data_IF_166783234615
#
_entry.id   IF_166783234615
#
_cell.length_a   1.000
_cell.length_b   1.000
_cell.length_c   1.000
_cell.angle_alpha   90.00
_cell.angle_beta   90.00
_cell.angle_gamma   90.00
#
_symmetry.space_group_name_H-M   'P 1'
#
loop_
_entity.id
_entity.type
_entity.pdbx_description
1 polymer ?
#
# COMPACT_ATOMS: atom_id res chain seq x y z
N UNK A 1 -5.54 -21.72 -5.41
CA UNK A 1 -5.61 -20.62 -5.89
C UNK A 1 -3.54 -19.64 -6.53
N UNK A 2 -3.71 -19.27 -7.75
CA UNK A 2 -2.24 -18.82 -7.82
C UNK A 2 -2.92 -16.92 -7.86
N UNK A 3 -2.31 -15.80 -7.69
CA UNK A 3 -2.74 -14.49 -8.40
C UNK A 3 -1.54 -14.21 -9.09
N UNK A 4 -1.52 -13.08 -9.85
CA UNK A 4 -0.68 -13.05 -11.05
C UNK A 4 -0.65 -11.31 -11.16
N UNK A 5 0.35 -10.93 -10.54
CA UNK A 5 0.41 -9.17 -10.91
C UNK A 5 1.57 -8.77 -11.54
N UNK A 6 1.37 -7.78 -12.36
CA UNK A 6 2.43 -6.50 -12.73
C UNK A 6 3.55 -6.63 -11.93
N UNK A 7 4.55 -6.75 -12.53
CA UNK A 7 6.08 -6.48 -12.07
C UNK A 7 6.41 -5.29 -11.93
N UNK A 8 7.06 -5.01 -10.42
CA UNK A 8 7.03 -4.03 -9.98
C UNK A 8 8.57 -3.80 -9.59
N UNK A 9 9.34 -2.66 -10.76
CA UNK A 9 10.91 -3.38 -10.94
C UNK A 9 11.57 -2.10 -9.48
N UNK A 10 11.00 -1.76 -8.81
CA UNK A 10 12.15 -0.63 -7.63
C UNK A 10 11.91 -1.11 -6.46
N UNK A 11 11.47 -2.31 -5.95
CA UNK A 11 10.96 -2.96 -4.80
C UNK A 11 9.65 -2.44 -4.11
N UNK A 12 10.07 -2.67 -3.10
CA UNK A 12 9.31 -1.93 -1.82
C UNK A 12 9.80 -0.98 -1.09
N UNK A 13 8.94 -0.48 -0.16
CA UNK A 13 9.18 1.50 0.71
C UNK A 13 10.25 0.11 1.69
N UNK A 14 9.05 -0.90 2.45
CA UNK A 14 10.43 -1.70 3.18
C UNK A 14 12.37 -1.70 2.84
N UNK A 15 12.07 -2.24 1.74
CA UNK A 15 13.03 -2.04 0.95
C UNK A 15 14.25 -0.50 1.28
N UNK A 16 13.86 0.05 0.83
CA UNK A 16 14.29 1.33 0.68
C UNK A 16 14.72 2.18 1.90
N UNK A 17 13.84 2.29 2.83
CA UNK A 17 13.79 2.54 4.40
C UNK A 17 15.12 1.50 5.11
N UNK A 18 15.20 0.21 4.75
CA UNK A 18 16.40 -0.25 5.55
C UNK A 18 18.11 -0.52 4.74
N UNK A 19 17.65 -0.13 3.56
CA UNK A 19 19.22 -0.31 2.96
C UNK A 19 19.58 -1.28 1.91
N UNK A 20 17.88 -2.13 1.77
CA UNK A 20 18.35 -3.45 0.88
C UNK A 20 18.76 -2.76 -0.54
N UNK A 21 17.84 -1.53 -0.84
CA UNK A 21 18.33 -0.75 -1.96
C UNK A 21 19.20 0.30 -2.40
N UNK A 22 20.11 0.05 -1.47
CA UNK A 22 21.28 1.27 -1.58
C UNK A 22 22.29 1.43 -2.65
N UNK A 23 22.42 0.66 -3.48
CA UNK A 23 23.08 0.11 -4.59
C UNK A 23 21.88 0.92 -5.80
N UNK A 24 21.19 1.25 -5.26
CA UNK A 24 20.06 2.04 -6.46
C UNK A 24 20.08 3.63 -6.22
N UNK A 25 20.45 3.94 -5.00
CA UNK A 25 20.46 5.67 -4.80
C UNK A 25 20.29 6.03 -3.26
N UNK A 26 19.47 6.22 -2.86
CA UNK A 26 19.30 7.02 -1.68
C UNK A 26 17.95 7.80 -1.52
N UNK A 27 17.11 7.11 -0.88
CA UNK A 27 15.51 7.97 -0.46
C UNK A 27 15.32 8.76 0.04
N UNK A 28 15.36 9.84 -1.34
CA UNK A 28 15.38 11.57 -1.02
C UNK A 28 14.54 11.81 -0.40
N UNK A 29 14.44 13.07 0.21
CA UNK A 29 13.08 13.71 0.75
C UNK A 29 11.76 13.96 0.06
N UNK A 30 12.20 14.06 -1.33
CA UNK A 30 10.84 14.49 -2.40
C UNK A 30 10.36 12.99 -2.53
N UNK A 31 11.36 12.33 -3.09
CA UNK A 31 10.66 11.13 -3.40
C UNK A 31 9.78 10.13 -2.07
N UNK A 32 10.29 10.67 -0.72
CA UNK A 32 9.52 10.18 0.33
C UNK A 32 7.92 10.86 0.18
N UNK A 33 8.33 12.31 0.08
CA UNK A 33 6.87 13.10 0.09
C UNK A 33 6.09 12.47 -1.13
N UNK A 34 6.92 12.19 -2.67
CA UNK A 34 6.14 11.42 -3.39
C UNK A 34 4.83 9.93 -3.20
N UNK A 35 5.93 9.48 -2.51
CA UNK A 35 5.47 7.90 -2.42
C UNK A 35 4.19 8.44 -1.48
N UNK A 36 4.54 8.97 0.02
CA UNK A 36 3.59 9.51 0.93
C UNK A 36 1.98 9.94 0.42
N UNK A 37 2.51 11.18 -0.42
CA UNK A 37 1.08 11.16 -1.09
C UNK A 37 -0.27 10.35 -2.32
N UNK A 38 1.19 9.68 -2.82
CA UNK A 38 0.39 8.27 -4.11
C UNK A 38 -0.19 7.18 -2.94
N UNK A 39 0.68 7.07 -2.06
CA UNK A 39 -0.10 6.47 -0.58
C UNK A 39 -1.44 6.49 -0.36
N UNK A 40 -1.60 7.50 0.17
CA UNK A 40 -2.34 8.79 0.41
C UNK A 40 -3.70 8.46 -0.44
N UNK A 41 -3.23 9.48 -1.76
CA UNK A 41 -4.00 9.06 -2.71
C UNK A 41 -4.95 7.69 -2.96
N UNK A 42 -4.09 6.53 -2.79
CA UNK A 42 -4.90 5.09 -3.47
C UNK A 42 -5.68 4.97 -2.00
N UNK A 43 -5.15 5.26 -0.86
CA UNK A 43 -6.05 4.85 0.00
C UNK A 43 -7.81 6.19 0.10
N UNK A 44 -7.43 7.48 -0.42
CA UNK A 44 -8.10 8.15 -0.73
C UNK A 44 -9.39 7.26 -1.30
N UNK A 45 -9.13 6.92 -2.33
CA UNK A 45 -9.63 6.34 -3.87
C UNK A 45 -10.32 4.96 -3.33
N UNK A 46 -9.73 4.00 -2.51
CA UNK A 46 -10.05 3.12 -1.90
C UNK A 46 -11.12 3.14 -0.87
N UNK A 47 -11.47 4.11 0.04
CA UNK A 47 -12.29 4.28 0.81
C UNK A 47 -13.26 5.38 0.75
N UNK A 48 -13.54 6.46 -0.37
CA UNK A 48 -14.06 7.48 -0.97
C UNK A 48 -14.87 7.37 -2.26
N UNK A 49 -13.81 7.01 -3.12
CA UNK A 49 -14.12 7.27 -4.40
C UNK A 49 -14.69 5.96 -5.04
N UNK A 50 -14.97 4.67 -4.16
CA UNK A 50 -15.62 3.52 -4.94
C UNK A 50 -16.66 2.94 -3.86
N UNK A 51 -17.72 2.27 -4.40
CA UNK A 51 -18.95 1.39 -3.54
C UNK A 51 -19.12 -0.12 -4.14
N UNK A 52 -18.47 -0.90 -3.14
CA UNK A 52 -18.59 -0.79 -2.01
C UNK A 52 -17.00 -0.32 -1.44
N UNK A 53 -16.99 0.39 -0.35
CA UNK A 53 -15.59 0.89 0.06
C UNK A 53 -14.80 -0.15 0.27
N UNK A 54 -13.49 0.04 0.03
CA UNK A 54 -12.32 -1.33 0.70
C UNK A 54 -11.51 -0.71 1.86
N UNK A 55 -11.58 -1.92 2.90
CA UNK A 55 -10.75 -1.28 3.50
C UNK A 55 -9.68 -2.76 3.32
N UNK A 56 -8.15 -1.82 3.58
CA UNK A 56 -7.03 -3.11 2.90
C UNK A 56 -6.50 -3.38 4.20
N UNK A 57 -6.67 -3.06 5.62
CA UNK A 57 -6.67 -3.88 6.45
C UNK A 57 -4.90 -4.30 7.08
N UNK A 58 -4.21 -3.87 6.13
CA UNK A 58 -2.31 -4.28 5.71
C UNK A 58 -1.37 -2.82 5.24
N UNK A 59 -2.11 -2.08 5.50
CA UNK A 59 -1.06 -1.08 4.99
C UNK A 59 0.32 -1.28 6.01
N UNK A 60 1.68 -1.05 5.17
CA UNK A 60 2.84 -1.50 6.01
C UNK A 60 3.51 -0.78 4.54
N UNK A 61 5.12 -0.39 5.04
CA UNK A 61 5.58 -0.17 4.22
C UNK A 61 6.71 -1.42 2.93
N UNK A 62 6.09 -2.78 3.17
CA UNK A 62 6.58 -4.06 2.70
C UNK A 62 5.32 -3.96 1.41
N UNK A 63 4.10 -3.29 1.81
CA UNK A 63 2.87 -3.88 0.90
C UNK A 63 2.62 -2.31 -0.16
N UNK A 64 3.75 -1.54 0.07
CA UNK A 64 3.90 -0.34 -0.95
C UNK A 64 4.90 -0.62 -1.64
N UNK A 65 4.81 -0.88 -3.13
CA UNK A 65 5.82 -1.19 -4.23
C UNK A 65 6.04 0.23 -4.43
N UNK A 66 7.00 0.22 -5.31
CA UNK A 66 7.33 1.97 -5.53
C UNK A 66 8.35 1.16 -7.12
N UNK A 67 7.75 1.95 -8.19
CA UNK A 67 8.35 2.06 -9.22
C UNK A 67 9.61 2.74 -9.80
N UNK A 68 10.20 3.22 -10.92
CA UNK A 68 11.21 3.68 -11.15
C UNK A 68 11.32 4.86 -11.16
N UNK A 69 9.89 5.27 -11.53
CA UNK A 69 9.58 7.23 -11.01
C UNK A 69 9.37 7.43 -9.14
N UNK A 70 9.52 6.30 -8.79
CA UNK A 70 9.38 6.89 -7.18
C UNK A 70 7.90 7.42 -7.03
N UNK A 71 6.90 6.79 -8.16
CA UNK A 71 5.40 6.11 -7.49
C UNK A 71 5.34 4.86 -7.03
N UNK A 72 4.10 5.49 -6.11
CA UNK A 72 3.94 4.27 -5.04
C UNK A 72 2.96 3.50 -5.46
N UNK A 73 2.51 1.80 -5.24
CA UNK A 73 1.50 0.92 -5.73
C UNK A 73 0.99 0.12 -4.25
N UNK A 74 -0.17 0.17 -3.84
CA UNK A 74 -0.64 -0.12 -3.16
C UNK A 74 -1.18 -1.86 -3.23
N UNK A 75 0.07 -2.50 -2.35
CA UNK A 75 -0.50 -3.90 -3.23
C UNK A 75 -0.94 -4.69 -1.17
N UNK A 76 -0.82 -6.43 -1.99
CA UNK A 76 -1.47 -7.42 -1.18
C UNK A 76 -2.66 -6.94 -0.81
N UNK A 77 -3.92 -7.25 -1.71
CA UNK A 77 -5.05 -7.31 -0.91
C UNK A 77 -5.77 -8.41 -0.23
N UNK A 78 -4.76 -9.24 0.17
CA UNK A 78 -5.43 -10.48 0.26
C UNK A 78 -5.90 -10.43 2.01
N UNK A 79 -5.93 -9.56 2.55
CA UNK A 79 -6.44 -8.92 3.91
C UNK A 79 -7.86 -7.91 3.46
N UNK A 80 -8.09 -7.85 2.23
CA UNK A 80 -8.95 -6.60 2.23
C UNK A 80 -10.50 -7.00 2.42
N UNK A 81 -10.99 -6.13 2.74
CA UNK A 81 -12.25 -6.00 2.68
C UNK A 81 -13.48 -5.33 2.24
N UNK A 82 -14.39 -5.43 1.85
CA UNK A 82 -15.74 -4.36 1.65
C UNK A 82 -16.32 -4.09 2.69
N UNK A 83 -16.59 -2.47 2.75
CA UNK A 83 -17.75 -1.74 3.85
C UNK A 83 -18.58 -1.55 2.95
N UNK A 84 -19.87 -1.81 3.63
CA UNK A 84 -21.30 -1.13 2.64
C UNK A 84 -20.77 0.29 2.91
N UNK A 85 -21.70 1.37 1.60
CA UNK A 85 -21.69 2.34 1.93
C UNK A 85 -22.18 3.04 3.15
N UNK A 86 -23.38 2.56 3.74
CA UNK A 86 -23.89 2.82 4.83
C UNK A 86 -23.80 2.34 5.97
N UNK A 87 -22.41 1.35 5.87
CA UNK A 87 -21.91 0.90 6.83
C UNK A 87 -20.90 1.92 7.66
N UNK A 88 -21.03 2.09 9.12
CA UNK A 88 -19.40 2.53 10.09
C UNK A 88 -18.45 1.32 10.40
N UNK A 89 -18.82 0.33 10.71
CA UNK A 89 -17.94 -0.43 10.39
C UNK A 89 -18.14 -1.85 9.94
N UNK A 90 -16.57 -3.02 9.96
CA UNK A 90 -16.92 -4.35 9.45
C UNK A 90 -16.86 -5.47 11.11
N UNK A 91 -17.43 -6.40 11.21
CA UNK A 91 -17.68 -7.31 12.62
C UNK A 91 -16.95 -8.25 11.65
N UNK A 92 -15.27 -8.28 12.09
CA UNK A 92 -14.37 -9.17 11.93
C UNK A 92 -13.13 -9.41 12.44
N UNK A 93 -12.50 -10.89 12.45
CA UNK A 93 -11.66 -10.96 13.00
C UNK A 93 -10.40 -9.98 13.07
N UNK A 94 -9.62 -10.02 14.08
CA UNK A 94 -7.70 -8.50 13.85
C UNK A 94 -7.25 -9.65 13.06
N UNK A 95 -6.96 -8.72 12.10
CA UNK A 95 -5.87 -9.10 11.04
C UNK A 95 -5.33 -7.90 10.52
N UNK A 96 -3.77 -8.15 10.46
CA UNK A 96 -3.15 -6.97 9.92
C UNK A 96 -1.28 -7.38 10.00
N UNK A 97 -0.34 -6.34 10.32
CA UNK A 97 0.55 -6.65 10.95
C UNK A 97 0.91 -5.78 12.44
N UNK A 98 1.43 -6.59 12.97
CA UNK A 98 1.71 -6.30 14.59
C UNK A 98 2.08 -4.76 14.88
N UNK A 99 1.92 -3.85 15.50
CA UNK A 99 2.20 -2.82 15.18
C UNK A 99 1.96 -1.61 14.40
N UNK A 100 0.81 -1.88 13.69
CA UNK A 100 0.37 -1.14 12.25
C UNK A 100 -1.23 -1.13 12.96
#
# INVERSE_FOLDING_TARGET
>A
RMLVYEYVNNGNLEQWLHGAMSQHGILSWESRTKILLGTAKALAYLHEAIDPKVVHRDIKSSNILIDTEFNSKVSDFGLAKLLDSDASHINTRVMGTYGY
#
